data_IF_295257796665
#
_entry.id   IF_295257796665
#
_cell.length_a   1.000
_cell.length_b   1.000
_cell.length_c   1.000
_cell.angle_alpha   90.00
_cell.angle_beta   90.00
_cell.angle_gamma   90.00
#
_symmetry.space_group_name_H-M   'P 1'
#
loop_
_entity.id
_entity.type
_entity.pdbx_description
1 polymer ?
#
# COMPACT_ATOMS: atom_id res chain seq x y z
N UNK A 1 3.38 -1.06 4.44
CA UNK A 1 4.79 -0.93 3.98
C UNK A 1 4.59 -1.77 2.69
N UNK A 2 4.34 -1.46 1.80
CA UNK A 2 4.36 -2.38 0.39
C UNK A 2 5.76 -2.72 -0.43
N UNK A 3 6.90 -1.98 -0.20
CA UNK A 3 8.13 -2.50 -0.35
C UNK A 3 8.73 -3.52 0.24
N UNK A 4 7.93 -3.97 1.80
CA UNK A 4 8.38 -4.88 2.50
C UNK A 4 7.52 -6.26 1.81
N UNK A 5 6.52 -5.77 1.20
CA UNK A 5 5.21 -7.02 0.54
C UNK A 5 5.83 -7.58 -0.75
N UNK A 6 6.64 -6.46 -1.69
CA UNK A 6 7.23 -6.78 -2.61
C UNK A 6 7.89 -7.77 -2.41
N UNK A 7 9.31 -7.57 -1.69
CA UNK A 7 9.97 -8.08 -0.96
C UNK A 7 9.96 -9.42 -0.87
N UNK A 8 8.45 -9.81 -0.23
CA UNK A 8 8.67 -11.38 -0.10
C UNK A 8 8.11 -11.98 -1.14
N UNK A 9 7.55 -11.42 -1.53
CA UNK A 9 6.62 -12.20 -2.84
C UNK A 9 7.39 -12.21 -4.23
N UNK A 10 8.69 -11.06 -4.60
CA UNK A 10 9.04 -11.01 -5.60
C UNK A 10 9.98 -12.19 -6.49
N UNK A 11 10.46 -13.16 -5.38
CA UNK A 11 10.97 -14.46 -6.20
C UNK A 11 10.24 -15.38 -6.20
N UNK A 12 8.68 -15.08 -6.33
CA UNK A 12 7.65 -16.01 -6.49
C UNK A 12 7.00 -15.89 -8.03
N UNK A 13 7.06 -14.53 -8.51
CA UNK A 13 6.94 -13.67 -9.71
C UNK A 13 7.19 -14.36 -10.56
N UNK A 14 6.62 -15.09 -11.86
CA UNK A 14 7.10 -16.09 -12.84
C UNK A 14 7.80 -16.80 -12.87
N UNK A 15 7.35 -17.22 -11.80
CA UNK A 15 7.06 -18.99 -11.29
C UNK A 15 5.93 -19.23 -11.51
N UNK A 16 5.16 -18.43 -11.47
CA UNK A 16 3.65 -18.78 -12.07
C UNK A 16 2.88 -17.50 -11.67
N UNK A 17 1.22 -17.50 -12.25
CA UNK A 17 0.43 -16.57 -12.13
C UNK A 17 -0.04 -16.35 -10.84
N UNK A 18 0.09 -15.02 -10.50
CA UNK A 18 0.14 -15.03 -9.23
C UNK A 18 -1.58 -13.90 -8.87
N UNK A 19 -2.48 -13.84 -8.14
CA UNK A 19 -3.39 -12.49 -8.05
C UNK A 19 -2.64 -11.95 -6.56
N UNK A 20 -3.05 -10.75 -6.67
CA UNK A 20 -2.99 -9.75 -5.54
C UNK A 20 -3.99 -9.48 -5.01
N UNK A 21 -4.40 -9.88 -3.65
CA UNK A 21 -5.96 -8.86 -3.35
C UNK A 21 -6.16 -8.86 -1.33
N UNK A 22 -7.17 -7.88 -1.24
CA UNK A 22 -7.18 -7.44 -0.04
C UNK A 22 -6.97 -8.98 1.03
N UNK A 23 -6.45 -8.57 1.73
CA UNK A 23 -6.66 -9.50 3.18
C UNK A 23 -8.58 -9.82 3.18
N UNK A 24 -9.27 -9.05 3.49
CA UNK A 24 -10.46 -9.13 3.54
C UNK A 24 -11.30 -8.31 2.71
N UNK A 25 -12.78 -8.61 2.76
CA UNK A 25 -13.57 -7.06 2.40
C UNK A 25 -13.56 -6.61 2.68
N UNK A 26 -13.14 -4.90 1.73
CA UNK A 26 -12.88 -3.56 2.01
C UNK A 26 -14.24 -3.10 3.23
N UNK A 27 -15.41 -3.40 2.97
CA UNK A 27 -16.82 -3.04 3.96
C UNK A 27 -16.52 -2.74 5.39
N UNK A 28 -15.12 -3.05 5.61
CA UNK A 28 -14.54 -3.57 7.12
C UNK A 28 -13.93 -2.06 7.06
N UNK A 29 -13.75 -1.45 5.99
CA UNK A 29 -12.66 0.08 6.14
C UNK A 29 -13.62 1.08 5.62
N UNK A 30 -13.09 2.72 6.71
CA UNK A 30 -13.89 3.22 5.78
C UNK A 30 -13.85 3.95 4.23
N UNK A 31 -14.21 4.00 3.96
CA UNK A 31 -14.45 4.65 2.12
C UNK A 31 -13.01 5.17 1.87
N UNK A 32 -13.25 6.69 1.43
CA UNK A 32 -12.14 7.39 1.30
C UNK A 32 -11.49 8.53 2.62
N UNK A 33 -10.30 8.62 2.92
CA UNK A 33 -8.95 8.79 3.42
C UNK A 33 -9.32 10.55 3.00
N UNK A 34 -9.34 10.97 2.05
CA UNK A 34 -9.41 11.98 1.51
C UNK A 34 -10.32 13.18 1.96
N UNK A 35 -11.63 12.54 2.26
CA UNK A 35 -12.17 13.40 2.85
C UNK A 35 -12.26 13.65 4.35
N UNK A 36 -11.11 13.15 4.66
CA UNK A 36 -10.80 13.23 6.75
C UNK A 36 -10.46 14.69 6.82
N UNK A 37 -11.15 15.71 7.05
CA UNK A 37 -10.71 16.87 7.61
C UNK A 37 -10.19 17.54 8.77
N UNK A 38 -10.34 16.43 9.91
CA UNK A 38 -9.68 16.83 11.15
C UNK A 38 -8.84 15.97 11.51
N UNK A 39 -8.13 15.39 10.71
CA UNK A 39 -6.74 14.14 11.07
C UNK A 39 -5.40 15.54 10.35
N UNK A 40 -4.72 15.77 11.58
CA UNK A 40 -3.38 16.29 11.11
C UNK A 40 -2.95 15.14 9.76
N UNK A 41 -1.92 16.15 8.81
CA UNK A 41 -1.45 16.05 7.77
C UNK A 41 -0.47 14.41 7.52
N UNK A 42 0.06 14.78 9.20
CA UNK A 42 1.08 13.76 9.31
C UNK A 42 0.01 12.73 9.64
N UNK A 43 -0.45 12.86 10.25
CA UNK A 43 -1.38 11.20 10.85
C UNK A 43 -1.99 10.73 9.79
N UNK A 44 -2.65 11.58 9.03
CA UNK A 44 -3.31 11.25 7.92
C UNK A 44 -2.54 10.61 6.84
N UNK A 45 -1.19 10.56 6.54
CA UNK A 45 -0.03 9.90 5.93
C UNK A 45 -0.14 9.02 6.03
N UNK A 46 -0.07 8.57 8.19
CA UNK A 46 -0.08 6.90 8.07
C UNK A 46 -1.02 5.60 7.61
N UNK A 47 -2.36 6.49 7.10
CA UNK A 47 -3.97 5.75 6.83
C UNK A 47 -3.55 5.14 5.64
N UNK A 48 -4.93 4.33 5.19
CA UNK A 48 -5.58 4.05 3.97
C UNK A 48 -6.78 3.58 4.12
N UNK A 49 -7.53 4.10 3.47
CA UNK A 49 -8.59 3.77 3.61
C UNK A 49 -9.31 3.04 2.39
N UNK A 50 -10.64 2.56 2.02
CA UNK A 50 -10.76 1.87 0.94
C UNK A 50 -10.35 1.54 -0.46
N UNK A 51 -10.36 3.22 -0.93
CA UNK A 51 -10.42 4.08 -2.14
C UNK A 51 -8.32 3.90 -1.87
N UNK A 52 -7.68 4.15 -1.00
CA UNK A 52 -6.33 4.40 -1.20
C UNK A 52 -5.99 2.47 -1.19
N UNK A 53 -6.31 1.67 0.09
CA UNK A 53 -6.03 0.30 0.01
C UNK A 53 -6.36 -0.20 -1.74
N UNK A 54 -7.18 0.01 -2.63
CA UNK A 54 -6.93 -0.36 -4.58
C UNK A 54 -5.84 0.32 -4.25
N UNK A 55 -5.68 1.38 -4.88
CA UNK A 55 -4.63 2.38 -5.14
C UNK A 55 -3.07 1.31 -4.96
N UNK A 56 -2.93 1.25 -3.44
CA UNK A 56 -1.82 0.07 -3.23
C UNK A 56 -2.02 -1.34 -3.37
N UNK A 57 -3.12 -1.81 -4.14
CA UNK A 57 -3.36 -3.13 -5.10
C UNK A 57 -2.87 -2.77 -5.92
N UNK A 58 -3.38 -2.04 -6.68
CA UNK A 58 -2.65 -1.29 -8.40
C UNK A 58 -1.14 -1.35 -8.26
N UNK A 59 -0.48 -0.65 -7.57
CA UNK A 59 0.70 0.23 -6.98
C UNK A 59 1.45 -1.57 -7.13
N UNK A 60 0.74 -2.30 -6.66
CA UNK A 60 1.83 -3.66 -6.47
C UNK A 60 1.35 -4.55 -7.15
N UNK A 61 0.68 -4.44 -7.88
CA UNK A 61 0.68 -5.28 -9.21
C UNK A 61 1.23 -4.63 -10.34
N UNK A 62 1.56 -3.71 -10.39
CA UNK A 62 2.65 -2.81 -11.57
C UNK A 62 3.89 -3.03 -11.33
N UNK A 63 3.90 -2.46 -9.92
CA UNK A 63 5.55 -3.44 -9.53
C UNK A 63 5.98 -4.28 -9.84
N UNK A 64 5.05 -5.42 -9.18
CA UNK A 64 5.36 -6.99 -9.62
C UNK A 64 5.23 -7.68 -11.40
N UNK A 65 4.90 -6.88 -12.14
CA UNK A 65 4.75 -6.83 -13.38
C UNK A 65 6.06 -6.36 -14.39
N UNK A 66 6.60 -4.88 -13.60
CA UNK A 66 7.51 -4.03 -14.03
C UNK A 66 8.64 -4.40 -13.79
N UNK A 67 8.76 -4.54 -12.47
CA UNK A 67 9.76 -4.39 -11.47
C UNK A 67 10.33 -3.22 -11.14
N UNK A 68 9.74 -2.30 -11.39
CA UNK A 68 9.94 -1.01 -11.11
C UNK A 68 9.33 -0.44 -9.68
N UNK A 69 10.25 -0.86 -8.23
CA UNK A 69 9.86 0.20 -7.30
C UNK A 69 9.56 1.35 -6.65
N UNK A 70 9.76 2.56 -7.40
CA UNK A 70 9.93 3.82 -7.57
C UNK A 70 8.57 3.79 -6.51
N UNK A 71 7.19 3.63 -7.31
CA UNK A 71 6.20 4.12 -6.73
C UNK A 71 5.61 3.59 -5.22
N UNK A 72 6.51 2.35 -4.91
CA UNK A 72 6.17 1.05 -3.55
C UNK A 72 6.66 2.20 -2.82
N UNK A 73 8.45 2.68 -2.99
CA UNK A 73 9.20 3.37 -2.12
C UNK A 73 8.77 4.82 -1.81
N UNK A 74 7.96 5.59 -2.62
CA UNK A 74 7.30 6.98 -2.49
C UNK A 74 5.82 6.66 -1.57
N UNK A 75 5.02 5.48 -1.88
CA UNK A 75 3.75 5.12 -1.18
C UNK A 75 4.06 5.14 0.03
N UNK A 76 5.34 4.03 0.25
CA UNK A 76 5.41 3.61 1.87
C UNK A 76 6.20 4.82 2.44
N UNK A 77 6.45 6.02 2.09
CA UNK A 77 7.72 6.61 2.88
C UNK A 77 7.10 6.61 4.38
N UNK A 78 5.81 7.56 4.30
CA UNK A 78 4.76 7.61 5.52
C UNK A 78 5.23 6.99 6.28
N UNK A 79 4.61 5.81 5.88
CA UNK A 79 4.61 4.83 7.32
C UNK A 79 6.02 4.36 7.64
N UNK A 80 7.11 4.36 7.35
CA UNK A 80 8.66 3.96 7.36
C UNK A 80 8.95 5.09 7.99
N UNK A 81 8.40 6.34 7.87
CA UNK A 81 8.93 7.79 9.04
C UNK A 81 8.36 6.55 10.43
N UNK A 82 6.77 6.64 10.42
CA UNK A 82 6.28 6.66 11.40
C UNK A 82 6.98 5.53 12.52
N UNK A 83 7.43 4.89 11.65
CA UNK A 83 8.34 3.77 12.96
C UNK A 83 8.94 4.41 13.74
N UNK A 84 9.58 5.61 13.59
CA UNK A 84 10.28 6.26 14.42
C UNK A 84 10.22 7.55 14.81
N UNK A 85 8.68 7.92 15.04
CA UNK A 85 8.31 8.54 15.60
C UNK A 85 7.95 8.56 16.79
N UNK A 86 7.97 9.25 17.65
CA UNK A 86 7.30 9.49 19.41
C UNK A 86 6.17 9.88 19.69
#
# INVERSE_FOLDING_TARGET
>A
DLTEKYAQIKDIVGKRDLWVASSCSLLHSPIDLSVETRLDAEVKSWFAFALQKCHELALLRDALNSGDTAALAEWSAPIQARRHST
#
